data_IF_712565491037
#
_entry.id   IF_712565491037
#
_cell.length_a   1.000
_cell.length_b   1.000
_cell.length_c   1.000
_cell.angle_alpha   90.00
_cell.angle_beta   90.00
_cell.angle_gamma   90.00
#
_symmetry.space_group_name_H-M   'P 1'
#
loop_
_entity.id
_entity.type
_entity.pdbx_description
1 polymer ?
#
# COMPACT_ATOMS: atom_id res chain seq x y z
N UNK A 1 -5.59 15.55 23.99
CA UNK A 1 -4.24 14.61 23.53
C UNK A 1 -4.99 13.77 23.78
N UNK A 2 -5.05 13.00 22.98
CA UNK A 2 -5.51 11.45 22.72
C UNK A 2 -4.52 11.06 21.64
N UNK A 3 -3.25 10.55 21.38
CA UNK A 3 -2.92 9.68 20.88
C UNK A 3 -3.54 8.34 20.99
N UNK A 4 -4.40 8.25 19.66
CA UNK A 4 -5.25 6.58 19.41
C UNK A 4 -4.02 5.40 19.37
N UNK A 5 -4.42 4.48 20.17
CA UNK A 5 -3.43 3.64 20.55
C UNK A 5 -3.26 2.77 18.37
N UNK A 6 -2.10 3.06 18.35
CA UNK A 6 -2.01 2.35 16.97
C UNK A 6 -2.42 0.76 16.64
N UNK A 7 -4.12 0.98 16.38
CA UNK A 7 -4.15 -0.28 15.36
C UNK A 7 -3.12 -0.92 14.46
N UNK A 8 -2.02 -0.88 14.44
CA UNK A 8 -1.32 -1.77 13.56
C UNK A 8 -1.32 -3.02 13.86
N UNK A 9 -1.89 -3.80 15.11
CA UNK A 9 -2.18 -5.20 15.45
C UNK A 9 -2.77 -5.49 14.28
N UNK A 10 -2.18 -6.26 13.14
CA UNK A 10 -2.05 -7.41 12.43
C UNK A 10 -2.99 -7.86 11.79
N UNK A 11 -3.53 -6.87 10.94
CA UNK A 11 -4.31 -6.93 9.66
C UNK A 11 -3.49 -8.20 8.12
N UNK A 12 -3.94 -9.48 8.95
CA UNK A 12 -3.10 -10.31 8.08
C UNK A 12 -3.73 -10.31 6.31
N UNK A 13 -3.70 -10.01 5.47
CA UNK A 13 -3.77 -9.66 4.11
C UNK A 13 -4.42 -11.47 3.58
N UNK A 14 -5.39 -11.25 3.75
CA UNK A 14 -6.49 -12.56 3.54
C UNK A 14 -5.98 -12.89 2.13
N UNK A 15 -5.18 -13.80 1.52
CA UNK A 15 -4.92 -14.27 0.76
C UNK A 15 -6.22 -14.96 -0.68
N UNK A 16 -7.21 -14.55 -0.09
CA UNK A 16 -8.70 -14.42 -0.84
C UNK A 16 -8.61 -12.91 -1.38
N UNK A 17 -8.49 -11.85 -0.68
CA UNK A 17 -8.44 -10.81 -0.98
C UNK A 17 -7.36 -10.43 -2.28
N UNK A 18 -6.19 -10.96 -2.09
CA UNK A 18 -4.93 -10.29 -2.83
C UNK A 18 -5.45 -11.08 -4.42
N UNK A 19 -6.21 -12.64 -4.27
CA UNK A 19 -6.64 -13.51 -5.58
C UNK A 19 -7.91 -12.40 -5.90
N UNK A 20 -8.33 -11.49 -5.43
CA UNK A 20 -9.58 -10.61 -5.74
C UNK A 20 -9.16 -9.50 -6.64
N UNK A 21 -7.92 -8.98 -5.96
CA UNK A 21 -7.18 -7.84 -6.91
C UNK A 21 -6.82 -8.47 -8.10
N UNK A 22 -6.33 -9.51 -8.66
CA UNK A 22 -6.17 -9.79 -10.03
C UNK A 22 -7.09 -9.65 -11.19
N UNK A 23 -8.36 -9.41 -10.74
CA UNK A 23 -9.29 -8.81 -11.76
C UNK A 23 -9.17 -7.31 -11.16
N UNK A 24 -9.58 -6.25 -12.02
CA UNK A 24 -10.23 -4.84 -11.75
C UNK A 24 -10.94 -4.25 -11.95
N UNK A 25 -11.89 -5.18 -12.08
CA UNK A 25 -13.68 -5.05 -12.32
C UNK A 25 -14.24 -5.38 -10.83
N UNK A 26 -13.25 -6.13 -9.73
CA UNK A 26 -13.33 -6.07 -8.95
C UNK A 26 -13.31 -5.06 -7.71
N UNK A 27 -14.29 -4.36 -7.73
CA UNK A 27 -14.11 -2.47 -7.17
C UNK A 27 -14.37 -2.93 -5.82
N UNK A 28 -15.17 -3.76 -5.15
CA UNK A 28 -15.12 -3.95 -3.38
C UNK A 28 -13.73 -4.65 -3.48
N UNK A 29 -13.23 -5.52 -3.80
CA UNK A 29 -12.08 -6.21 -3.20
C UNK A 29 -10.79 -5.33 -3.09
N UNK A 30 -10.91 -4.10 -4.48
CA UNK A 30 -9.77 -2.89 -4.27
C UNK A 30 -10.28 -2.45 -3.10
N UNK A 31 -11.53 -1.63 -2.78
CA UNK A 31 -11.86 -0.79 -1.54
C UNK A 31 -11.55 -1.50 -0.26
N UNK A 32 -12.05 -2.72 -0.22
CA UNK A 32 -11.28 -3.07 0.91
C UNK A 32 -9.83 -3.21 1.04
N UNK A 33 -9.16 -3.32 0.03
CA UNK A 33 -7.61 -3.30 -0.26
C UNK A 33 -6.98 -1.91 0.41
N UNK A 34 -8.00 -0.98 -0.35
CA UNK A 34 -7.31 0.34 -0.28
C UNK A 34 -7.71 1.03 1.66
N UNK A 35 -8.81 0.18 2.17
CA UNK A 35 -9.62 0.44 3.21
C UNK A 35 -7.97 0.32 4.22
N UNK A 36 -7.77 -1.03 3.70
CA UNK A 36 -7.00 -1.78 5.00
C UNK A 36 -4.94 -1.57 4.75
N UNK A 37 -5.21 -0.19 3.87
CA UNK A 37 -3.44 -0.33 3.63
C UNK A 37 -3.05 0.89 3.47
N UNK A 38 -3.89 1.84 3.06
CA UNK A 38 -3.81 3.23 2.68
C UNK A 38 -3.07 3.81 3.54
N UNK A 39 -3.43 3.67 4.84
CA UNK A 39 -2.97 4.73 6.18
C UNK A 39 -1.64 4.14 6.27
N UNK A 40 -0.85 2.59 5.74
CA UNK A 40 0.20 2.35 6.26
C UNK A 40 1.31 2.80 5.49
N UNK A 41 0.73 3.18 3.48
CA UNK A 41 1.62 3.71 2.45
C UNK A 41 1.86 5.46 3.19
N UNK A 42 0.16 6.04 3.70
CA UNK A 42 0.92 6.98 3.95
C UNK A 42 1.64 7.71 5.02
N UNK A 43 1.09 6.59 6.21
CA UNK A 43 2.31 7.03 7.34
C UNK A 43 3.78 6.89 7.10
N UNK A 44 4.04 5.37 6.52
CA UNK A 44 5.36 5.59 5.53
C UNK A 44 6.00 6.82 4.62
N UNK A 45 4.87 7.03 3.85
CA UNK A 45 5.34 8.49 3.03
C UNK A 45 5.65 9.64 4.39
N UNK A 46 4.86 10.57 5.63
CA UNK A 46 4.84 11.03 5.84
C UNK A 46 6.45 10.80 6.87
N UNK A 47 6.49 9.68 7.29
CA UNK A 47 7.79 9.56 8.09
C UNK A 47 9.18 9.40 7.37
N UNK A 48 9.00 9.52 5.87
CA UNK A 48 9.90 9.72 5.07
C UNK A 48 10.15 11.31 4.35
N UNK A 49 9.36 12.18 5.74
CA UNK A 49 9.79 13.65 5.59
C UNK A 49 8.66 14.07 4.29
N UNK A 50 7.68 13.35 3.72
CA UNK A 50 6.74 13.90 2.30
C UNK A 50 5.67 15.10 3.43
N UNK A 51 5.25 15.97 2.78
CA UNK A 51 3.66 16.63 3.03
C UNK A 51 2.58 16.14 2.83
N UNK A 52 1.71 16.47 3.62
CA UNK A 52 0.42 15.94 3.65
C UNK A 52 0.01 15.72 2.02
N UNK A 53 0.09 16.54 0.80
CA UNK A 53 -0.31 16.21 -0.27
C UNK A 53 0.60 15.16 -1.10
N UNK A 54 2.04 15.09 -1.08
CA UNK A 54 2.81 14.35 -1.48
C UNK A 54 2.70 12.79 -1.00
N UNK A 55 2.37 13.00 0.30
CA UNK A 55 2.25 11.33 0.88
C UNK A 55 0.95 11.25 0.49
N UNK A 56 -0.28 11.75 -0.08
CA UNK A 56 -1.47 11.30 -0.53
C UNK A 56 -1.12 11.03 -1.96
N UNK A 57 0.30 11.68 -2.82
CA UNK A 57 0.58 11.57 -4.26
C UNK A 57 0.82 10.20 -4.13
N UNK A 58 1.91 9.75 -3.37
CA UNK A 58 2.46 8.66 -2.69
C UNK A 58 1.61 7.65 -2.63
N UNK A 59 0.11 7.78 -2.14
CA UNK A 59 -0.71 6.67 -2.00
C UNK A 59 -1.18 6.33 -3.75
N UNK A 60 -1.80 7.24 -4.24
CA UNK A 60 -2.37 7.33 -5.32
C UNK A 60 -1.88 6.36 -6.39
N UNK A 61 -0.45 6.82 -6.49
CA UNK A 61 0.85 6.27 -7.32
C UNK A 61 0.61 4.91 -6.71
N UNK A 62 0.98 4.68 -5.97
CA UNK A 62 1.13 3.29 -4.87
C UNK A 62 0.03 2.04 -5.94
N UNK A 63 -1.36 2.70 -5.34
CA UNK A 63 -2.44 2.00 -5.53
C UNK A 63 -2.31 1.61 -7.47
N UNK A 64 -2.10 2.87 -8.30
CA UNK A 64 -2.14 2.34 -9.59
C UNK A 64 -1.10 1.60 -9.89
N UNK A 65 -0.03 1.76 -9.29
CA UNK A 65 1.28 1.38 -9.64
C UNK A 65 0.85 -1.09 -9.15
N UNK A 66 -0.04 -0.89 -7.57
CA UNK A 66 -0.30 -2.30 -7.71
C UNK A 66 -1.89 -2.65 -8.18
N UNK A 67 -2.38 -1.92 -9.07
CA UNK A 67 -3.63 -2.63 -10.27
C UNK A 67 -2.75 -2.95 -11.20
N UNK A 68 -1.83 -2.61 -11.90
CA UNK A 68 -0.83 -3.02 -12.84
C UNK A 68 -0.39 -4.20 -12.68
N UNK A 69 0.12 -4.78 -11.59
CA UNK A 69 0.99 -5.32 -11.00
C UNK A 69 0.16 -7.21 -10.34
N UNK A 70 -0.74 -6.73 -9.79
CA UNK A 70 -1.65 -7.86 -9.30
C UNK A 70 -1.97 -8.61 -10.10
N UNK A 71 -2.43 -8.19 -11.27
CA UNK A 71 -3.06 -9.79 -12.27
C UNK A 71 -1.65 -10.77 -12.59
N UNK A 72 -0.55 -10.87 -12.21
CA UNK A 72 0.91 -11.41 -12.10
C UNK A 72 0.95 -11.57 -10.78
N UNK A 73 0.72 -10.86 -9.88
CA UNK A 73 1.11 -10.77 -8.76
C UNK A 73 1.06 -12.16 -8.06
N UNK A 74 2.41 -13.34 -7.12
CA UNK A 74 1.89 -14.35 -7.02
C UNK A 74 2.59 -14.51 -5.18
N UNK A 75 1.44 -14.14 -4.18
CA UNK A 75 1.97 -13.43 -2.93
C UNK A 75 2.45 -15.57 -2.57
N UNK A 76 3.98 -15.44 -1.87
CA UNK A 76 4.28 -16.46 -1.35
C UNK A 76 4.43 -15.92 0.10
N UNK A 77 4.02 -16.47 1.27
CA UNK A 77 3.75 -16.44 2.69
C UNK A 77 5.18 -16.57 2.85
N UNK A 78 5.68 -18.01 2.62
CA UNK A 78 7.52 -18.37 3.07
C UNK A 78 8.11 -17.15 3.06
N UNK A 79 7.93 -15.86 1.78
CA UNK A 79 8.90 -14.82 1.25
C UNK A 79 8.84 -14.17 2.18
N UNK A 80 7.64 -14.50 3.44
CA UNK A 80 7.47 -12.70 3.81
C UNK A 80 5.84 -12.50 4.04
N UNK A 81 5.37 -11.04 4.93
CA UNK A 81 4.03 -10.81 5.19
C UNK A 81 4.00 -9.56 3.95
N UNK A 82 3.16 -9.91 2.91
CA UNK A 82 2.47 -8.75 1.96
C UNK A 82 3.13 -7.45 2.76
N UNK A 83 2.32 -7.37 4.23
CA UNK A 83 2.50 -5.68 4.50
C UNK A 83 4.10 -5.27 4.11
N UNK A 84 4.82 -6.08 4.52
CA UNK A 84 6.70 -6.11 4.64
C UNK A 84 7.19 -6.20 3.04
N UNK A 85 6.20 -6.38 2.32
CA UNK A 85 6.51 -6.19 0.49
C UNK A 85 5.88 -4.91 0.18
N UNK A 86 4.79 -4.82 0.66
CA UNK A 86 4.03 -3.43 0.38
C UNK A 86 4.81 -2.12 1.08
N UNK A 87 5.70 -1.78 2.48
CA UNK A 87 6.39 -1.06 2.79
C UNK A 87 7.50 -1.15 1.79
N UNK A 88 8.20 -1.77 1.01
CA UNK A 88 9.24 -2.05 0.28
C UNK A 88 8.77 -0.96 -0.98
N UNK A 89 7.63 -1.70 -1.95
CA UNK A 89 7.61 -0.78 -2.54
C UNK A 89 6.96 0.34 -2.62
N UNK A 90 6.27 0.68 -1.56
CA UNK A 90 6.24 2.43 -0.85
C UNK A 90 7.57 3.29 -0.48
N UNK A 91 8.63 2.56 0.04
CA UNK A 91 9.53 3.28 -0.32
C UNK A 91 10.23 3.52 -1.95
N UNK A 92 10.18 2.41 -2.90
CA UNK A 92 10.55 2.66 -3.77
C UNK A 92 9.60 3.47 -4.57
N UNK A 93 8.41 3.72 -4.44
CA UNK A 93 7.46 4.47 -4.88
C UNK A 93 7.89 6.33 -4.35
N UNK A 94 8.30 6.13 -3.17
CA UNK A 94 8.87 7.52 -2.75
C UNK A 94 10.20 8.13 -3.42
N UNK A 95 10.72 7.03 -4.06
CA UNK A 95 11.91 7.69 -4.70
C UNK A 95 11.86 7.46 -6.28
N UNK A 96 10.80 7.29 -6.38
CA UNK A 96 10.56 7.65 -7.48
C UNK A 96 10.05 8.88 -7.49
N UNK A 97 8.77 9.19 -6.59
CA UNK A 97 8.62 10.77 -6.39
C UNK A 97 9.45 11.73 -6.60
N UNK A 98 10.13 11.39 -5.71
CA UNK A 98 11.13 12.25 -5.52
C UNK A 98 12.26 12.57 -6.95
N UNK A 99 12.24 11.62 -7.79
CA UNK A 99 13.11 11.99 -8.91
C UNK A 99 12.31 13.18 -9.76
N UNK A 100 10.97 12.80 -10.07
CA UNK A 100 9.93 13.04 -10.72
C UNK A 100 10.21 14.77 -10.80
N UNK A 101 9.79 14.92 -9.01
CA UNK A 101 9.68 16.26 -8.24
C UNK A 101 11.15 17.63 -8.71
N UNK A 102 11.88 16.93 -9.41
CA UNK A 102 13.45 17.80 -9.37
C UNK A 102 13.58 17.57 -10.53
#
# INVERSE_FOLDING_TARGET
MTAEPNSDTLLPTRQSLLSRLRDWQDQDGWREFFDAYWRLIYNVARKCGLADAEAQDVVQNTFIYLSRRMPNFRYDRQRGSFKSWLRVVTRSRISVYRRTEK
#
